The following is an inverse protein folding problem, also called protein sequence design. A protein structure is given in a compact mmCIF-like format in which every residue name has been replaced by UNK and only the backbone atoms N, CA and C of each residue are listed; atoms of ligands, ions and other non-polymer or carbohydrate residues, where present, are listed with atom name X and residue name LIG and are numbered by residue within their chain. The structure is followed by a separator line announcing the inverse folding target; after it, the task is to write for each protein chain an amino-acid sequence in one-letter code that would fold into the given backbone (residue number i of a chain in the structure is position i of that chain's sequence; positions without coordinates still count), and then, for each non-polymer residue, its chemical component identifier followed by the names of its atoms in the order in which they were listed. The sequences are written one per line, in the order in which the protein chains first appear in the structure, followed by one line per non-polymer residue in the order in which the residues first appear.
data_IF_648361128279
#
_entry.id   IF_648361128279
#
_cell.length_a   1.000
_cell.length_b   1.000
_cell.length_c   1.000
_cell.angle_alpha   90.00
_cell.angle_beta   90.00
_cell.angle_gamma   90.00
#
_symmetry.space_group_name_H-M   'P 1'
#
loop_
_entity.id
_entity.type
_entity.pdbx_description
1 polymer ?
#
# COMPACT_ATOMS: atom_id res chain seq x y z
N UNK A 1 -21.65 13.08 13.53
CA UNK A 1 -21.95 12.85 12.04
C UNK A 1 -20.85 13.41 10.89
N UNK A 2 -20.60 12.19 10.16
CA UNK A 2 -19.58 11.84 8.63
C UNK A 2 -20.14 12.89 7.62
N UNK A 3 -20.36 14.48 7.61
CA UNK A 3 -20.26 14.90 6.28
C UNK A 3 -19.76 14.86 5.56
N UNK A 4 -19.76 13.64 4.65
CA UNK A 4 -19.86 12.95 3.04
C UNK A 4 -20.67 13.30 2.10
N UNK A 5 -21.75 14.05 2.18
CA UNK A 5 -23.24 14.04 1.75
C UNK A 5 -22.73 14.93 0.44
N UNK A 6 -23.40 14.49 -0.71
CA UNK A 6 -22.79 14.89 -2.18
C UNK A 6 -21.65 15.02 -2.79
N UNK A 7 -20.91 13.67 -1.90
CA UNK A 7 -19.45 14.19 -2.36
C UNK A 7 -18.93 12.47 -3.28
N UNK A 8 -19.70 11.71 -3.13
CA UNK A 8 -19.95 10.33 -3.52
C UNK A 8 -21.24 10.07 -4.22
N UNK A 9 -21.77 9.44 -5.34
CA UNK A 9 -22.80 8.67 -5.53
C UNK A 9 -22.91 7.48 -5.22
N UNK A 10 -23.25 6.79 -4.16
CA UNK A 10 -23.65 5.33 -4.28
C UNK A 10 -24.45 3.98 -5.03
N UNK A 11 -23.86 3.63 -5.51
CA UNK A 11 -24.36 2.23 -6.55
C UNK A 11 -24.26 0.72 -5.52
N UNK A 12 -25.39 -0.02 -5.46
CA UNK A 12 -25.15 -1.01 -5.03
C UNK A 12 -25.45 -1.66 -6.10
N UNK A 13 -24.90 -2.76 -6.34
CA UNK A 13 -25.32 -4.27 -7.72
C UNK A 13 -25.07 -5.43 -7.25
N UNK A 14 -26.08 -6.04 -7.15
CA UNK A 14 -25.73 -7.70 -7.02
C UNK A 14 -24.95 -8.57 -7.92
N UNK A 15 -23.62 -8.33 -7.91
CA UNK A 15 -22.53 -8.94 -8.80
C UNK A 15 -22.32 -10.87 -9.32
N UNK A 16 -23.96 -10.85 -8.92
CA UNK A 16 -24.45 -12.20 -9.47
C UNK A 16 -25.19 -12.33 -10.58
N UNK A 17 -26.14 -11.01 -10.61
CA UNK A 17 -27.13 -9.98 -11.23
C UNK A 17 -26.89 -9.14 -12.18
N UNK A 18 -27.17 -8.13 -12.10
CA UNK A 18 -27.29 -6.78 -12.60
C UNK A 18 -25.72 -6.53 -12.54
N UNK A 19 -24.93 -6.77 -11.67
CA UNK A 19 -23.91 -6.27 -11.38
C UNK A 19 -22.55 -7.26 -11.74
N UNK A 20 -22.82 -8.26 -12.99
CA UNK A 20 -22.09 -9.16 -13.11
C UNK A 20 -21.10 -9.06 -14.55
N UNK A 21 -21.31 -8.16 -15.09
CA UNK A 21 -20.64 -7.35 -16.18
C UNK A 21 -19.76 -6.34 -15.40
N UNK A 22 -20.34 -5.57 -14.41
CA UNK A 22 -19.08 -4.80 -13.65
C UNK A 22 -18.62 -5.31 -12.98
N UNK A 23 -18.77 -6.45 -12.44
CA UNK A 23 -17.86 -7.17 -11.63
C UNK A 23 -16.84 -8.01 -12.38
N UNK A 24 -17.08 -8.42 -13.77
CA UNK A 24 -16.00 -9.14 -14.32
C UNK A 24 -14.93 -7.72 -15.35
N UNK A 25 -15.53 -6.45 -15.69
CA UNK A 25 -14.87 -5.38 -16.17
C UNK A 25 -13.62 -4.74 -15.01
N UNK A 26 -14.32 -4.89 -13.85
CA UNK A 26 -13.35 -4.44 -12.72
C UNK A 26 -12.82 -5.24 -11.98
N UNK A 27 -12.83 -6.87 -12.41
CA UNK A 27 -12.23 -7.84 -11.72
C UNK A 27 -12.57 -7.99 -10.17
N UNK A 28 -13.55 -7.85 -9.77
CA UNK A 28 -14.14 -8.18 -8.41
C UNK A 28 -14.24 -9.90 -8.30
N UNK A 29 -13.23 -10.16 -7.28
CA UNK A 29 -13.20 -11.75 -7.48
C UNK A 29 -13.61 -11.89 -5.62
N UNK A 30 -13.91 -11.67 -4.71
CA UNK A 30 -14.42 -11.56 -3.42
C UNK A 30 -15.39 -10.55 -3.22
N UNK A 31 -16.69 -11.09 -1.94
CA UNK A 31 -17.14 -9.89 -1.81
C UNK A 31 -17.47 -9.90 -0.39
N UNK A 32 -17.72 -9.20 0.21
CA UNK A 32 -18.28 -7.38 -0.94
C UNK A 32 -17.19 -6.97 -1.15
N UNK A 33 -17.50 -6.41 -2.35
CA UNK A 33 -16.13 -4.98 -2.82
C UNK A 33 -16.51 -3.75 -3.35
N UNK A 34 -16.07 -3.30 -2.56
CA UNK A 34 -16.45 -1.51 -2.82
C UNK A 34 -15.42 -0.77 -3.50
N UNK A 35 -15.74 -0.52 -4.81
CA UNK A 35 -14.73 0.38 -5.94
C UNK A 35 -15.30 1.60 -6.23
N UNK A 36 -14.46 2.23 -5.59
CA UNK A 36 -14.45 4.00 -6.11
C UNK A 36 -13.95 4.41 -7.36
N UNK A 37 -15.02 4.67 -8.26
CA UNK A 37 -14.89 5.10 -9.71
C UNK A 37 -14.96 6.84 -9.89
N UNK A 38 -14.39 7.19 -10.69
CA UNK A 38 -14.43 8.73 -11.46
C UNK A 38 -15.35 8.82 -12.26
N UNK A 39 -15.42 9.47 -13.05
CA UNK A 39 -16.59 10.05 -14.05
C UNK A 39 -16.47 9.07 -15.57
N UNK A 40 -15.25 9.18 -15.42
CA UNK A 40 -14.59 8.23 -16.68
C UNK A 40 -14.89 6.48 -16.70
N UNK A 41 -14.87 5.76 -15.28
CA UNK A 41 -15.19 4.81 -15.00
C UNK A 41 -13.67 4.02 -14.72
N UNK A 42 -12.61 5.08 -14.40
CA UNK A 42 -11.15 4.21 -14.00
C UNK A 42 -11.47 3.83 -12.55
N UNK A 43 -10.90 2.97 -11.68
CA UNK A 43 -10.77 3.07 -10.39
C UNK A 43 -9.89 3.76 -9.82
N UNK A 44 -10.44 4.38 -8.55
CA UNK A 44 -9.71 5.43 -7.80
C UNK A 44 -9.23 5.01 -5.74
N UNK A 45 -10.05 3.88 -6.31
CA UNK A 45 -10.29 3.33 -4.97
C UNK A 45 -10.59 1.65 -4.73
N UNK A 46 -10.18 0.98 -4.00
CA UNK A 46 -10.68 -0.24 -4.09
C UNK A 46 -10.91 -0.98 -2.62
N UNK A 47 -12.00 -0.97 -2.01
CA UNK A 47 -11.71 -1.94 -0.76
C UNK A 47 -12.55 -3.21 -0.95
N UNK A 48 -11.60 -4.31 -0.03
CA UNK A 48 -11.94 -5.69 -0.25
C UNK A 48 -12.29 -6.07 1.09
N UNK A 49 -13.34 -7.36 0.53
CA UNK A 49 -14.21 -7.65 2.00
C UNK A 49 -14.95 -6.57 3.27
N UNK A 50 -15.34 -7.13 4.44
CA UNK A 50 -16.16 -6.29 5.18
C UNK A 50 -15.23 -5.48 6.01
N UNK A 51 -15.04 -3.79 5.76
CA UNK A 51 -14.77 -3.11 6.56
C UNK A 51 -15.71 -2.07 8.02
N UNK A 52 -14.97 -1.73 9.37
CA UNK A 52 -15.67 -1.40 10.06
C UNK A 52 -16.30 0.50 9.70
N UNK A 53 -17.12 0.49 9.81
CA UNK A 53 -17.49 2.28 9.50
C UNK A 53 -16.54 3.62 9.74
N UNK A 54 -15.34 3.15 11.28
CA UNK A 54 -14.33 4.19 11.15
C UNK A 54 -13.67 4.26 9.75
N UNK A 55 -12.68 3.12 9.92
CA UNK A 55 -11.66 3.12 8.79
C UNK A 55 -12.33 3.16 7.79
N UNK A 56 -13.64 2.64 7.21
CA UNK A 56 -14.36 3.01 5.46
C UNK A 56 -14.18 4.21 5.62
N UNK A 57 -15.20 5.17 6.84
CA UNK A 57 -14.64 7.03 6.35
C UNK A 57 -13.37 6.98 6.33
N UNK A 58 -12.69 6.66 6.93
CA UNK A 58 -11.32 7.45 6.61
C UNK A 58 -10.76 7.19 5.06
N UNK A 59 -10.78 6.04 4.69
CA UNK A 59 -10.28 5.33 3.45
C UNK A 59 -11.20 6.13 2.42
N UNK A 60 -12.76 6.80 2.35
CA UNK A 60 -13.30 7.61 1.76
C UNK A 60 -12.70 9.08 1.62
N UNK A 61 -12.21 9.10 3.04
CA UNK A 61 -11.68 10.80 3.10
C UNK A 61 -10.41 11.01 1.67
N UNK A 62 -9.61 9.58 2.03
CA UNK A 62 -8.52 9.12 1.52
C UNK A 62 -8.77 9.21 0.15
N UNK A 63 -9.26 8.41 -1.12
CA UNK A 63 -9.68 8.52 -2.24
C UNK A 63 -10.34 9.99 -2.65
N UNK A 64 -11.38 10.60 -1.12
CA UNK A 64 -11.56 11.90 -1.90
C UNK A 64 -10.25 13.37 -2.30
N UNK A 65 -9.22 12.63 -1.44
CA UNK A 65 -8.24 13.61 -0.86
C UNK A 65 -7.09 13.31 -2.38
N UNK A 66 -7.10 12.05 -2.80
CA UNK A 66 -6.34 11.93 -3.62
C UNK A 66 -6.91 12.10 -5.53
N UNK A 67 -8.56 12.08 -5.45
CA UNK A 67 -9.46 12.28 -6.38
C UNK A 67 -8.64 14.10 -6.67
N UNK A 68 -8.71 14.70 -5.42
CA UNK A 68 -8.90 16.01 -5.63
C UNK A 68 -7.16 16.22 -5.82
N UNK A 69 -6.05 16.24 -5.73
CA UNK A 69 -4.58 15.89 -5.67
C UNK A 69 -4.22 15.53 -7.02
N UNK A 70 -4.81 14.96 -7.64
CA UNK A 70 -4.82 13.74 -8.75
C UNK A 70 -3.97 15.22 -9.94
N UNK A 71 -5.14 15.64 -10.63
CA UNK A 71 -5.07 16.48 -11.56
C UNK A 71 -3.57 17.60 -11.32
N UNK A 72 -3.61 18.35 -10.20
CA UNK A 72 -2.10 18.77 -10.18
C UNK A 72 -1.27 18.17 -9.61
N UNK A 73 -0.95 16.82 -9.28
CA UNK A 73 0.32 16.12 -9.80
C UNK A 73 0.38 15.52 -10.55
N UNK A 74 -0.55 15.24 -11.73
CA UNK A 74 -0.07 15.14 -13.11
C UNK A 74 0.50 15.97 -13.71
N UNK A 75 -0.47 17.40 -13.56
CA UNK A 75 0.53 18.35 -14.14
C UNK A 75 2.05 18.90 -13.59
N UNK A 76 1.57 18.86 -12.87
CA UNK A 76 3.57 19.45 -12.03
C UNK A 76 4.35 18.11 -12.76
N UNK A 77 4.12 16.74 -12.97
CA UNK A 77 4.89 15.43 -13.12
C UNK A 77 4.90 15.77 -15.00
N UNK A 78 3.72 16.53 -15.82
CA UNK A 78 4.23 16.58 -17.08
C UNK A 78 4.65 17.99 -16.93
N UNK A 79 4.60 18.97 -16.23
CA UNK A 79 5.62 20.30 -16.53
C UNK A 79 6.80 20.52 -16.10
N UNK A 80 7.41 19.99 -14.98
CA UNK A 80 8.39 19.28 -14.95
C UNK A 80 9.22 18.01 -14.52
N UNK A 81 9.62 17.92 -15.74
CA UNK A 81 10.87 16.56 -15.55
C UNK A 81 11.12 16.16 -14.43
N UNK A 82 11.76 17.00 -13.73
CA UNK A 82 12.54 16.99 -12.37
C UNK A 82 11.68 16.96 -11.18
N UNK A 83 10.56 17.38 -10.80
CA UNK A 83 10.03 17.35 -9.89
C UNK A 83 9.62 15.68 -9.13
N UNK A 84 10.43 15.51 -8.19
CA UNK A 84 10.46 14.28 -8.21
C UNK A 84 9.64 13.64 -7.19
N UNK A 85 9.22 14.77 -6.30
CA UNK A 85 8.09 14.85 -5.48
C UNK A 85 6.59 14.62 -6.06
N UNK A 86 6.39 15.12 -6.71
CA UNK A 86 5.16 15.14 -7.90
C UNK A 86 4.66 13.68 -8.40
N UNK A 87 6.41 13.53 -9.00
CA UNK A 87 6.44 11.86 -9.83
C UNK A 87 5.76 10.48 -8.68
N UNK A 88 6.87 10.97 -7.63
CA UNK A 88 6.40 9.97 -6.66
C UNK A 88 5.22 9.84 -5.68
N UNK A 89 4.43 11.04 -5.53
CA UNK A 89 3.21 10.93 -5.13
C UNK A 89 1.63 10.56 -6.28
N UNK A 90 2.19 10.74 -7.43
CA UNK A 90 1.65 10.08 -8.25
C UNK A 90 1.87 8.53 -8.50
N UNK A 91 2.97 7.96 -8.51
CA UNK A 91 3.30 6.91 -8.30
C UNK A 91 2.05 6.37 -7.25
N UNK A 92 2.50 6.63 -5.89
CA UNK A 92 1.61 6.16 -4.92
C UNK A 92 -0.08 5.97 -4.97
N UNK A 93 -0.37 7.01 -5.68
CA UNK A 93 -2.06 6.77 -5.96
C UNK A 93 -1.97 6.02 -7.55
N UNK A 94 -1.19 5.88 -8.23
CA UNK A 94 -1.40 4.82 -9.37
C UNK A 94 -0.92 3.31 -8.66
N UNK A 95 -0.27 2.93 -7.82
CA UNK A 95 0.08 1.76 -7.00
C UNK A 95 -1.24 1.55 -6.23
N UNK A 96 -1.87 2.24 -5.81
CA UNK A 96 -3.26 2.16 -4.71
C UNK A 96 -4.55 1.74 -5.56
N UNK A 97 -4.52 2.41 -6.73
CA UNK A 97 -5.17 2.42 -8.12
C UNK A 97 -5.25 0.80 -9.06
N UNK A 98 -3.84 0.23 -8.63
CA UNK A 98 -3.65 -1.29 -9.29
C UNK A 98 -2.71 -0.97 -10.79
N UNK A 99 -2.53 0.52 -10.56
CA UNK A 99 -2.21 0.96 -12.38
C UNK A 99 -0.19 0.69 -11.81
N UNK A 100 -0.07 -0.70 -11.81
CA UNK A 100 1.69 -0.81 -11.15
C UNK A 100 2.79 -0.38 -12.27
N UNK A 101 2.14 -0.67 -14.01
CA UNK A 101 2.91 0.44 -14.95
C UNK A 101 3.03 1.63 -14.64
N UNK A 102 2.32 2.29 -15.06
CA UNK A 102 2.65 3.92 -14.62
C UNK A 102 3.06 4.13 -13.08
N UNK A 103 2.86 3.51 -12.08
CA UNK A 103 2.96 3.99 -10.86
C UNK A 103 4.98 3.26 -10.77
N UNK A 104 5.63 2.23 -11.48
CA UNK A 104 6.86 1.90 -11.57
C UNK A 104 7.11 2.52 -12.53
N UNK A 105 7.06 3.37 -13.55
CA UNK A 105 7.59 4.60 -14.43
C UNK A 105 8.21 5.57 -13.49
N UNK A 106 6.69 6.26 -13.09
CA UNK A 106 6.86 7.30 -12.14
C UNK A 106 8.05 7.46 -11.26
N UNK A 107 8.28 6.04 -10.45
CA UNK A 107 9.11 5.69 -9.67
C UNK A 107 10.20 6.01 -10.18
N UNK A 108 10.53 5.20 -11.32
CA UNK A 108 12.08 5.20 -11.72
C UNK A 108 12.22 6.58 -12.20
N UNK A 109 11.50 7.12 -12.55
CA UNK A 109 11.74 9.06 -12.99
C UNK A 109 12.30 9.22 -11.38
N UNK A 110 11.40 9.15 -10.55
CA UNK A 110 11.60 9.77 -9.39
C UNK A 110 12.85 9.54 -8.99
N UNK A 111 13.42 7.91 -8.49
CA UNK A 111 14.72 7.37 -8.59
C UNK A 111 15.92 8.40 -9.26
N UNK A 112 15.66 8.44 -11.23
CA UNK A 112 16.84 9.02 -11.65
C UNK A 112 16.72 10.69 -11.00
N UNK A 113 15.61 11.18 -10.58
CA UNK A 113 16.10 12.44 -10.16
C UNK A 113 16.98 12.69 -8.57
N UNK A 114 16.20 11.78 -7.86
CA UNK A 114 16.86 11.81 -6.46
C UNK A 114 17.31 10.00 -5.81
N UNK A 115 18.28 10.17 -6.29
CA UNK A 115 18.80 8.46 -6.33
C UNK A 115 18.44 7.83 -4.91
N UNK A 116 19.01 8.90 -3.70
CA UNK A 116 18.86 8.57 -2.61
C UNK A 116 17.92 8.36 -1.71
N UNK A 117 16.61 8.97 -2.29
CA UNK A 117 15.59 9.05 -1.78
C UNK A 117 15.93 10.46 -0.94
N UNK A 118 16.79 11.42 -1.02
CA UNK A 118 17.39 12.73 0.06
C UNK A 118 16.20 13.22 0.29
N UNK A 119 15.00 13.48 -0.66
CA UNK A 119 13.72 14.47 -0.31
C UNK A 119 12.97 13.47 0.81
N UNK A 120 12.89 12.03 0.46
CA UNK A 120 12.10 11.51 1.46
C UNK A 120 10.64 11.18 0.59
N UNK A 121 10.75 11.40 -0.60
CA UNK A 121 9.35 11.22 -1.16
C UNK A 121 8.86 9.74 -1.71
N UNK A 122 9.56 9.07 -1.95
CA UNK A 122 9.18 7.78 -3.04
C UNK A 122 8.95 6.46 -1.36
N UNK A 123 9.01 6.99 -0.53
CA UNK A 123 8.76 6.09 0.83
C UNK A 123 7.42 5.56 1.03
N UNK A 124 6.82 6.62 0.37
CA UNK A 124 5.33 6.02 0.54
C UNK A 124 4.89 5.19 -1.26
N UNK A 125 5.63 5.77 -2.22
CA UNK A 125 5.21 5.23 -3.13
C UNK A 125 5.92 3.60 -3.42
N UNK A 126 6.83 3.28 -2.82
CA UNK A 126 7.84 2.20 -2.12
C UNK A 126 6.42 0.92 -1.78
N UNK A 127 6.21 1.81 -0.45
CA UNK A 127 5.27 0.74 0.18
C UNK A 127 3.84 0.98 -0.82
N UNK A 128 3.27 1.33 -1.38
CA UNK A 128 1.90 1.45 -1.62
C UNK A 128 1.94 0.30 -2.56
N UNK A 129 3.31 0.30 -3.39
CA UNK A 129 3.06 -0.82 -5.01
C UNK A 129 3.64 -1.90 -4.11
N UNK A 130 4.42 -2.18 -3.08
CA UNK A 130 5.03 -3.24 -2.71
C UNK A 130 4.23 -4.01 -1.76
N UNK A 131 2.65 -3.33 -0.93
CA UNK A 131 1.67 -4.09 -0.56
C UNK A 131 0.80 -4.34 -1.83
N UNK A 132 0.53 -3.67 -2.77
CA UNK A 132 0.19 -4.39 -4.29
C UNK A 132 1.09 -5.60 -4.18
N UNK A 133 1.66 -5.62 -4.60
CA UNK A 133 2.13 -7.03 -4.98
C UNK A 133 2.20 -8.05 -3.70
N UNK A 134 2.36 -7.94 -2.72
CA UNK A 134 2.23 -8.69 -1.59
C UNK A 134 0.67 -9.18 -1.42
N UNK A 135 -0.31 -8.46 -1.46
CA UNK A 135 -1.80 -8.68 -1.49
C UNK A 135 -1.77 -9.82 -3.03
N UNK A 136 -1.27 -9.95 -3.96
CA UNK A 136 -1.28 -10.33 -5.13
C UNK A 136 0.04 -12.06 -5.16
N UNK A 137 0.30 -11.78 -3.89
CA UNK A 137 1.89 -13.09 -3.40
C UNK A 137 2.91 -12.90 -4.33
N UNK A 138 3.13 -11.74 -5.09
CA UNK A 138 4.23 -11.72 -5.46
C UNK A 138 5.22 -10.92 -4.86
N UNK A 139 5.87 -11.76 -4.21
CA UNK A 139 6.82 -11.38 -2.90
C UNK A 139 8.14 -11.12 -3.63
N UNK A 140 8.76 -11.28 -4.67
CA UNK A 140 9.57 -11.50 -5.58
C UNK A 140 9.71 -9.53 -6.09
N UNK A 141 8.33 -9.19 -6.27
CA UNK A 141 8.74 -8.17 -6.36
C UNK A 141 8.13 -6.81 -5.17
N UNK A 142 7.55 -7.43 -4.49
CA UNK A 142 7.39 -6.66 -3.42
C UNK A 142 8.29 -6.41 -2.29
N UNK A 143 9.01 -7.52 -2.02
CA UNK A 143 10.08 -7.42 -1.07
C UNK A 143 11.49 -6.45 -1.27
N UNK A 144 11.84 -6.25 -3.02
CA UNK A 144 12.75 -5.28 -2.95
C UNK A 144 12.01 -3.72 -2.84
N UNK A 145 10.85 -3.47 -3.43
CA UNK A 145 10.11 -2.26 -2.88
C UNK A 145 9.99 -2.17 -1.80
N UNK A 146 10.20 -2.61 -0.53
CA UNK A 146 9.69 -2.49 0.91
C UNK A 146 11.23 -2.51 1.43
N UNK A 147 12.39 -3.34 0.87
CA UNK A 147 13.38 -3.15 1.18
C UNK A 147 14.01 -1.46 0.85
N UNK A 148 13.83 -1.11 -0.30
CA UNK A 148 13.97 0.27 -0.86
C UNK A 148 13.44 1.39 0.45
N UNK A 149 11.98 1.46 0.97
CA UNK A 149 11.39 2.07 2.04
C UNK A 149 12.09 1.86 3.28
N UNK A 150 12.98 0.88 3.45
CA UNK A 150 13.20 0.17 4.95
C UNK A 150 14.48 1.17 4.58
N UNK A 151 15.39 1.22 3.74
CA UNK A 151 16.26 1.60 3.83
C UNK A 151 16.93 3.33 3.49
N UNK A 152 15.71 3.74 2.75
CA UNK A 152 15.57 5.12 2.53
C UNK A 152 14.40 6.20 3.07
N UNK A 153 14.13 5.78 3.90
CA UNK A 153 12.74 6.10 4.27
C UNK A 153 13.54 7.04 5.73
N UNK A 154 12.59 8.48 6.06
CA UNK A 154 12.93 9.09 7.01
C UNK A 154 12.03 8.62 8.04
N UNK A 155 10.85 8.33 8.38
CA UNK A 155 9.94 8.38 9.27
C UNK A 155 10.20 7.12 9.76
N UNK A 156 10.50 6.44 11.26
CA UNK A 156 10.96 5.56 11.73
C UNK A 156 9.36 4.54 11.34
N UNK A 157 8.35 5.02 11.84
CA UNK A 157 7.11 4.40 11.41
C UNK A 157 6.93 3.45 9.90
N UNK A 158 7.37 4.79 8.88
CA UNK A 158 7.37 3.67 7.54
C UNK A 158 8.51 2.53 7.64
N UNK A 159 9.28 2.75 7.90
CA UNK A 159 10.90 1.63 8.19
C UNK A 159 10.49 0.46 9.13
N UNK A 160 9.90 0.84 9.99
CA UNK A 160 8.92 -0.25 11.10
C UNK A 160 8.21 -1.00 9.61
N UNK A 161 6.69 -0.50 9.14
CA UNK A 161 5.98 -1.02 8.41
C UNK A 161 6.78 -1.66 7.23
N UNK A 162 8.20 -1.04 6.95
CA UNK A 162 8.59 -2.11 5.70
C UNK A 162 9.08 -3.05 6.15
N UNK A 163 10.17 -3.31 6.96
CA UNK A 163 10.11 -4.35 7.49
C UNK A 163 9.91 -5.38 8.01
N UNK A 164 8.09 -5.24 8.52
CA UNK A 164 6.96 -5.68 9.04
C UNK A 164 6.41 -6.56 7.78
N UNK A 165 6.64 -6.13 6.64
CA UNK A 165 6.27 -6.36 5.62
C UNK A 165 7.01 -6.94 5.13
N UNK A 166 8.39 -7.09 4.54
CA UNK A 166 9.64 -8.02 4.71
C UNK A 166 8.75 -9.30 5.44
N UNK A 167 9.03 -9.24 6.21
CA UNK A 167 8.93 -10.48 7.49
C UNK A 167 7.67 -11.35 7.17
N UNK A 168 6.90 -10.39 6.80
CA UNK A 168 5.28 -11.34 6.62
C UNK A 168 5.12 -12.05 4.84
N UNK A 169 5.82 -11.16 4.07
CA UNK A 169 6.44 -11.89 3.06
C UNK A 169 7.00 -13.14 3.10
N UNK A 170 7.95 -13.42 3.72
CA UNK A 170 9.00 -14.61 3.94
C UNK A 170 8.63 -15.24 4.58
N UNK A 171 7.28 -15.33 5.94
CA UNK A 171 6.67 -15.97 6.32
C UNK A 171 5.45 -16.72 5.50
N UNK A 172 5.07 -15.49 4.58
CA UNK A 172 3.57 -16.61 4.00
C UNK A 172 4.85 -17.46 2.73
N UNK A 173 6.18 -17.14 2.85
CA UNK A 173 6.41 -18.06 1.77
C UNK A 173 7.26 -19.60 3.12
N UNK A 174 7.11 -19.49 4.30
CA UNK A 174 7.77 -20.20 4.98
C UNK A 174 9.16 -20.02 5.21
N UNK A 175 9.56 -19.18 4.87
CA UNK A 175 11.07 -18.65 5.09
C UNK A 175 11.10 -17.95 6.60
N UNK A 176 10.97 -18.76 7.43
CA UNK A 176 10.82 -17.90 8.85
C UNK A 176 12.58 -17.68 9.49
N UNK A 177 13.14 -17.76 8.97
CA UNK A 177 14.64 -17.60 9.04
C UNK A 177 15.16 -15.93 8.32
N UNK A 178 14.55 -15.99 6.97
CA UNK A 178 14.53 -14.70 6.33
C UNK A 178 13.52 -13.30 6.93
N UNK A 179 12.69 -14.30 7.96
CA UNK A 179 11.55 -13.48 8.25
C UNK A 179 12.33 -12.71 10.08
N UNK A 180 12.88 -13.73 10.29
CA UNK A 180 13.53 -13.08 12.04
C UNK A 180 14.12 -12.09 12.07
N UNK A 181 15.65 -11.98 11.28
CA UNK A 181 16.40 -10.62 11.20
C UNK A 181 15.30 -8.87 11.32
N UNK A 182 14.48 -9.19 10.28
CA UNK A 182 13.47 -8.46 9.84
C UNK A 182 12.56 -7.74 11.23
N UNK A 183 11.97 -8.94 12.06
CA UNK A 183 11.19 -8.39 12.89
C UNK A 183 11.93 -7.54 14.24
N UNK A 184 13.32 -8.44 14.13
CA UNK A 184 14.09 -7.73 15.42
C UNK A 184 14.39 -6.37 15.02
N UNK A 185 14.85 -5.86 13.49
CA UNK A 185 15.38 -4.84 12.96
C UNK A 185 13.75 -4.36 13.74
N UNK A 186 12.54 -4.12 13.44
CA UNK A 186 11.31 -3.57 13.81
C UNK A 186 11.63 -3.19 15.12
N UNK A 187 11.84 -3.94 15.99
CA UNK A 187 11.93 -4.18 17.56
C UNK A 187 13.03 -3.61 18.00
N UNK A 188 14.18 -3.33 17.39
CA UNK A 188 15.58 -2.32 17.59
C UNK A 188 15.49 -1.09 17.10
N UNK A 189 14.84 -0.86 15.80
CA UNK A 189 14.26 1.02 15.42
C UNK A 189 13.89 2.12 16.15
N UNK A 190 14.62 2.82 16.72
CA UNK A 190 14.50 3.84 17.58
C UNK A 190 13.09 4.48 16.99
N UNK A 191 11.75 5.26 17.95
CA UNK A 191 11.27 6.21 17.77
C UNK A 191 9.85 5.19 16.98
N UNK A 192 10.11 4.42 16.67
CA UNK A 192 8.89 3.28 16.00
C UNK A 192 7.62 3.46 17.34
N UNK A 193 6.17 2.90 16.88
CA UNK A 193 5.39 3.39 17.59
C UNK A 193 5.10 1.61 18.09
N UNK A 194 4.90 1.77 19.57
CA UNK A 194 4.94 0.21 20.05
C UNK A 194 4.26 -0.85 19.98
N UNK A 195 2.76 -0.19 18.71
CA UNK A 195 2.04 -1.19 18.68
C UNK A 195 2.81 -1.95 17.54
N UNK A 196 3.54 -1.20 16.89
CA UNK A 196 4.81 -2.18 15.81
C UNK A 196 5.86 -2.84 16.76
N UNK A 197 6.02 -2.34 17.58
CA UNK A 197 7.11 -3.55 18.40
C UNK A 197 6.50 -4.63 18.98
N UNK A 198 5.50 -4.60 19.47
CA UNK A 198 4.53 -5.46 20.18
C UNK A 198 3.85 -6.03 18.96
N UNK A 199 3.79 -5.95 17.89
CA UNK A 199 3.25 -7.22 16.73
C UNK A 199 4.71 -7.77 16.52
N UNK A 200 5.79 -7.11 15.88
CA UNK A 200 6.88 -7.88 15.71
C UNK A 200 7.34 -8.79 16.82
N UNK A 201 7.32 -8.84 18.07
CA UNK A 201 7.42 -9.46 19.23
C UNK A 201 6.84 -10.62 19.07
N UNK A 202 5.21 -10.34 19.34
CA UNK A 202 4.21 -11.54 19.41
C UNK A 202 4.78 -12.51 18.07
N UNK A 203 5.34 -11.60 16.72
CA UNK A 203 5.71 -12.74 15.86
C UNK A 203 6.82 -13.51 16.20
N UNK A 204 7.85 -12.99 16.35
CA UNK A 204 8.71 -13.19 16.94
C UNK A 204 8.51 -14.42 18.37
N UNK A 205 7.52 -13.99 18.89
CA UNK A 205 7.40 -15.67 19.72
C UNK A 205 6.58 -16.53 19.67
N UNK A 206 5.82 -16.60 18.71
CA UNK A 206 4.90 -17.49 17.85
C UNK A 206 6.12 -18.26 16.98
N UNK A 207 7.14 -17.65 16.20
CA UNK A 207 7.93 -18.55 15.06
C UNK A 207 8.78 -19.38 16.33
N UNK A 208 9.41 -18.70 17.82
CA UNK A 208 10.13 -19.83 18.81
C UNK A 208 9.45 -20.87 19.52
N UNK A 209 7.83 -20.70 19.41
CA UNK A 209 7.06 -21.50 20.08
C UNK A 209 6.69 -23.03 19.34
N UNK A 210 6.81 -22.22 17.79
CA UNK A 210 6.47 -23.60 17.05
C UNK A 210 7.83 -24.46 16.28
N UNK A 211 9.14 -23.51 16.73
CA UNK A 211 10.18 -24.46 16.64
C UNK A 211 10.78 -25.28 17.99
N UNK A 212 10.53 -25.25 19.07
CA UNK A 212 9.84 -26.21 20.15
C UNK A 212 9.81 -27.56 19.32
N UNK A 213 10.42 -28.74 20.07
CA UNK A 213 9.98 -29.63 20.19
C UNK A 213 8.42 -29.46 21.30
N UNK A 214 7.74 -30.71 20.70
CA UNK A 214 6.79 -30.77 21.65
C UNK A 214 7.34 -31.95 22.18
N UNK A 215 7.64 -31.80 23.88
CA UNK A 215 7.93 -32.65 24.89
C UNK A 215 6.77 -33.14 25.46
#
# INVERSE_FOLDING_TARGET
MVQLTGQFVPVKLDAEKEGKAAAEKYAVRGFPTILFLNASGEVEGKIGGYMPPGPFAAEMKKVKASHAAFPGLLRRSQTNPKDAEAAAKLATLYARRGNTERASALLTRAETVDPKNAGGHMTEAYLALGDYYQERRSFDRAIPLFRKAAATGKEPAQKAYAHLSIAVCHLSQNNTEAAVPELEATVALPGVPAEMKDQARKMLDQIRQRSSPQS
#
